data_IF_866131295982
#
_entry.id   IF_866131295982
#
_cell.length_a   1.000
_cell.length_b   1.000
_cell.length_c   1.000
_cell.angle_alpha   90.00
_cell.angle_beta   90.00
_cell.angle_gamma   90.00
#
_symmetry.space_group_name_H-M   'P 1'
#
loop_
_entity.id
_entity.type
_entity.pdbx_description
1 polymer ?
#
# COMPACT_ATOMS: atom_id res chain seq x y z
N UNK A 1 -21.32 44.99 11.33
CA UNK A 1 -22.41 43.46 11.16
C UNK A 1 -21.50 42.59 11.65
N UNK A 2 -21.13 42.06 12.66
CA UNK A 2 -20.09 40.92 12.95
C UNK A 2 -20.98 39.95 13.15
N UNK A 3 -20.81 38.92 12.31
CA UNK A 3 -21.43 37.73 12.31
C UNK A 3 -20.73 36.79 13.54
N UNK A 4 -21.74 36.71 14.41
CA UNK A 4 -21.73 35.58 15.61
C UNK A 4 -21.09 34.22 15.13
N UNK A 5 -19.48 33.44 15.06
CA UNK A 5 -19.51 32.70 14.95
C UNK A 5 -19.73 32.14 16.43
N UNK A 6 -21.08 31.43 16.84
CA UNK A 6 -21.14 30.74 18.07
C UNK A 6 -20.52 29.30 17.69
N UNK A 7 -19.06 28.88 18.11
CA UNK A 7 -18.38 28.05 18.15
C UNK A 7 -18.90 27.87 19.38
N UNK A 8 -20.06 27.30 19.60
CA UNK A 8 -20.57 26.12 20.67
C UNK A 8 -19.75 25.13 21.20
N UNK A 9 -18.75 24.59 21.58
CA UNK A 9 -17.75 24.14 22.14
C UNK A 9 -18.71 22.76 22.10
N UNK A 10 -19.04 21.87 21.49
CA UNK A 10 -19.53 20.72 22.08
C UNK A 10 -19.14 19.99 23.00
N UNK A 11 -19.56 20.06 24.04
CA UNK A 11 -19.20 19.18 25.51
C UNK A 11 -18.78 17.79 25.18
N UNK A 12 -17.51 17.75 25.23
CA UNK A 12 -17.16 16.30 25.09
C UNK A 12 -17.58 15.68 26.28
N UNK A 13 -18.24 14.79 25.97
CA UNK A 13 -18.71 13.63 26.48
C UNK A 13 -17.81 12.77 27.97
N UNK A 14 -18.01 12.95 28.82
CA UNK A 14 -17.11 12.20 29.84
C UNK A 14 -16.97 10.86 29.82
N UNK A 15 -17.67 10.13 28.62
CA UNK A 15 -18.13 9.00 28.65
C UNK A 15 -18.18 8.16 27.52
N UNK A 16 -17.12 7.14 26.93
CA UNK A 16 -17.42 6.97 25.17
C UNK A 16 -19.12 6.46 25.00
N UNK A 17 -19.55 7.48 24.18
CA UNK A 17 -20.75 7.58 23.61
C UNK A 17 -20.98 6.86 21.98
N UNK A 18 -20.86 5.61 22.16
CA UNK A 18 -21.20 4.91 20.68
C UNK A 18 -22.38 5.55 19.83
N UNK A 19 -23.29 6.07 20.54
CA UNK A 19 -24.34 6.87 19.02
C UNK A 19 -23.68 7.72 18.38
N UNK A 20 -22.20 8.47 18.57
CA UNK A 20 -21.76 9.22 17.90
C UNK A 20 -20.97 8.32 16.55
N UNK A 21 -20.61 7.27 16.98
CA UNK A 21 -19.75 6.20 16.24
C UNK A 21 -20.92 5.80 15.08
N UNK A 22 -21.77 5.22 15.77
CA UNK A 22 -23.10 5.00 14.94
C UNK A 22 -23.64 5.68 13.70
N UNK A 23 -24.01 7.45 13.98
CA UNK A 23 -23.80 8.02 12.54
C UNK A 23 -22.89 8.72 11.97
N UNK A 24 -21.61 8.33 12.56
CA UNK A 24 -20.16 8.60 11.81
C UNK A 24 -20.21 7.30 10.81
N UNK A 25 -20.24 6.02 11.25
CA UNK A 25 -20.67 4.66 10.39
C UNK A 25 -21.56 4.99 9.29
N UNK A 26 -22.86 5.41 9.41
CA UNK A 26 -24.07 5.51 8.21
C UNK A 26 -23.81 6.42 7.18
N UNK A 27 -22.86 7.09 8.26
CA UNK A 27 -22.66 8.62 6.45
C UNK A 27 -21.51 8.08 6.04
N UNK A 28 -20.55 7.15 6.40
CA UNK A 28 -19.07 6.09 5.75
C UNK A 28 -19.70 5.29 4.88
N UNK A 29 -20.93 4.88 5.77
CA UNK A 29 -21.46 3.58 4.71
C UNK A 29 -22.21 4.14 3.49
N UNK A 30 -23.05 5.19 3.60
CA UNK A 30 -22.97 6.17 2.28
C UNK A 30 -22.65 6.00 1.22
N UNK A 31 -21.24 6.18 1.48
CA UNK A 31 -20.30 6.67 0.27
C UNK A 31 -19.29 5.33 0.55
N UNK A 32 -19.82 3.96 0.50
CA UNK A 32 -18.90 2.81 0.50
C UNK A 32 -18.05 2.36 -0.46
N UNK A 33 -18.30 3.09 -1.80
CA UNK A 33 -17.40 2.87 -2.82
C UNK A 33 -15.78 3.33 -2.62
N UNK A 34 -16.02 4.83 -2.16
CA UNK A 34 -14.59 5.29 -1.78
C UNK A 34 -13.75 4.36 -0.62
N UNK A 35 -14.52 3.81 0.60
CA UNK A 35 -14.27 2.70 1.12
C UNK A 35 -13.58 1.57 0.74
N UNK A 36 -13.91 1.49 0.08
CA UNK A 36 -13.43 0.46 -0.63
C UNK A 36 -12.24 0.37 -1.37
N UNK A 37 -11.79 1.51 -2.46
CA UNK A 37 -11.29 2.12 -3.36
C UNK A 37 -9.73 2.58 -2.08
N UNK A 38 -10.66 3.29 -1.27
CA UNK A 38 -9.21 3.58 0.17
C UNK A 38 -8.66 2.40 0.79
N UNK A 39 -9.44 1.22 1.45
CA UNK A 39 -9.06 -0.17 1.45
C UNK A 39 -8.13 -1.12 0.84
N UNK A 40 -8.65 -0.82 -0.39
CA UNK A 40 -7.47 -1.57 -1.19
C UNK A 40 -6.58 -0.86 -1.52
N UNK A 41 -6.51 0.44 -1.93
CA UNK A 41 -5.37 1.10 -1.97
C UNK A 41 -4.19 1.10 -1.13
N UNK A 42 -4.64 1.08 0.00
CA UNK A 42 -3.71 1.22 1.32
C UNK A 42 -3.39 -0.51 1.43
N UNK A 43 -4.66 -1.17 1.38
CA UNK A 43 -3.68 -2.76 1.22
C UNK A 43 -2.40 -2.92 0.48
N UNK A 44 -2.71 -2.58 -0.90
CA UNK A 44 -1.41 -2.56 -2.13
C UNK A 44 -0.28 -1.80 -1.68
N UNK A 45 -0.58 -0.64 -0.88
CA UNK A 45 0.86 -0.02 -0.62
C UNK A 45 1.18 -0.28 0.43
N UNK A 46 0.55 -0.91 1.34
CA UNK A 46 1.23 -1.42 2.95
C UNK A 46 1.65 -3.13 2.22
N UNK A 47 1.16 -3.62 1.46
CA UNK A 47 1.71 -4.75 0.96
C UNK A 47 3.07 -4.88 0.08
N UNK A 48 2.74 -3.54 -0.61
CA UNK A 48 4.73 -2.97 -1.17
C UNK A 48 5.28 -2.85 -0.11
N UNK A 49 5.30 -1.48 0.40
CA UNK A 49 6.61 -1.79 1.24
C UNK A 49 6.59 -2.36 2.50
N UNK A 50 5.57 -3.37 2.51
CA UNK A 50 6.07 -4.30 4.37
C UNK A 50 6.83 -5.84 3.63
N UNK A 51 6.42 -6.40 2.42
CA UNK A 51 6.60 -7.10 2.15
C UNK A 51 7.11 -7.29 0.53
N UNK A 52 6.65 -6.78 -0.32
CA UNK A 52 7.15 -6.98 -1.37
C UNK A 52 8.71 -6.40 -1.58
N UNK A 53 9.04 -5.54 -1.23
CA UNK A 53 10.32 -4.72 -1.38
C UNK A 53 11.43 -5.52 -0.63
N UNK A 54 11.02 -5.58 0.63
CA UNK A 54 11.86 -6.23 1.20
C UNK A 54 12.15 -8.02 0.67
N UNK A 55 11.46 -8.62 0.03
CA UNK A 55 11.27 -10.11 -0.35
C UNK A 55 12.53 -10.09 -1.58
N UNK A 56 12.31 -8.64 -2.34
CA UNK A 56 12.71 -8.53 -3.62
C UNK A 56 14.47 -8.43 -3.64
N UNK A 57 14.35 -7.43 -2.58
CA UNK A 57 15.80 -6.82 -1.88
C UNK A 57 16.69 -8.45 -1.62
N UNK A 58 15.92 -9.00 -0.77
CA UNK A 58 16.73 -10.16 -0.44
C UNK A 58 16.99 -11.08 -1.09
N UNK A 59 16.19 -11.78 -2.38
CA UNK A 59 16.45 -12.51 -3.59
C UNK A 59 17.37 -11.89 -4.61
N UNK A 60 17.54 -10.54 -4.60
CA UNK A 60 18.38 -9.95 -5.13
C UNK A 60 19.86 -9.96 -4.56
N UNK A 61 20.35 -9.77 -2.97
CA UNK A 61 21.64 -10.00 -2.27
C UNK A 61 21.59 -12.11 -1.91
N UNK A 62 20.71 -12.75 -2.19
CA UNK A 62 21.19 -14.19 -2.28
C UNK A 62 20.88 -14.86 -3.69
N UNK A 63 21.17 -13.60 -5.17
CA UNK A 63 21.73 -14.40 -6.15
C UNK A 63 22.93 -13.45 -6.39
N UNK A 64 23.56 -12.83 -5.43
CA UNK A 64 24.58 -12.25 -5.62
C UNK A 64 26.23 -13.08 -6.20
N UNK A 65 26.22 -14.09 -5.49
CA UNK A 65 26.91 -15.70 -5.09
C UNK A 65 27.18 -16.33 -6.19
N UNK A 66 25.90 -16.31 -7.13
CA UNK A 66 25.06 -16.84 -8.33
C UNK A 66 25.99 -16.14 -9.27
N UNK A 67 26.44 -14.90 -9.59
CA UNK A 67 26.60 -14.60 -10.97
C UNK A 67 27.43 -14.90 -11.67
N UNK A 68 26.90 -15.26 -13.22
CA UNK A 68 27.61 -15.63 -14.19
C UNK A 68 28.98 -14.87 -14.56
N UNK A 69 30.02 -15.14 -14.69
CA UNK A 69 31.30 -13.99 -15.14
C UNK A 69 30.98 -13.93 -16.67
N UNK A 70 30.45 -14.52 -17.62
CA UNK A 70 30.33 -13.94 -18.58
C UNK A 70 29.11 -13.29 -19.40
N UNK A 71 27.77 -13.46 -18.52
CA UNK A 71 26.65 -12.37 -18.72
C UNK A 71 25.82 -12.05 -17.53
N UNK A 72 25.76 -11.02 -16.85
CA UNK A 72 24.81 -11.13 -15.96
C UNK A 72 22.84 -11.13 -16.37
N UNK A 73 22.96 -11.24 -17.45
CA UNK A 73 21.64 -10.98 -18.20
C UNK A 73 20.83 -12.36 -18.09
N UNK A 74 21.80 -13.54 -17.73
CA UNK A 74 21.70 -15.21 -17.27
C UNK A 74 21.52 -15.13 -15.84
N UNK A 75 21.81 -14.03 -15.02
CA UNK A 75 21.93 -14.30 -13.72
C UNK A 75 19.89 -14.71 -13.17
N UNK A 76 19.77 -15.91 -12.58
CA UNK A 76 18.70 -16.24 -12.35
C UNK A 76 18.68 -16.08 -10.76
N UNK A 77 17.36 -15.31 -10.66
CA UNK A 77 17.11 -14.62 -9.17
C UNK A 77 16.00 -15.68 -8.44
N UNK A 78 16.14 -16.06 -7.16
CA UNK A 78 14.86 -16.91 -7.29
C UNK A 78 14.27 -15.99 -5.64
N UNK A 79 12.85 -15.91 -6.43
CA UNK A 79 11.72 -14.65 -5.34
C UNK A 79 11.31 -15.69 -4.47
N UNK A 80 11.33 -15.51 -3.46
CA UNK A 80 10.69 -16.52 -2.67
C UNK A 80 9.38 -15.19 -2.10
N UNK A 81 8.24 -15.64 -2.05
CA UNK A 81 7.34 -14.98 -1.86
C UNK A 81 6.63 -15.54 -0.62
N UNK A 82 5.40 -14.93 0.17
CA UNK A 82 5.00 -15.09 1.13
C UNK A 82 3.89 -16.56 0.74
N UNK A 83 4.03 -17.27 2.07
CA UNK A 83 3.31 -18.85 1.65
C UNK A 83 4.01 -19.95 0.96
N UNK A 84 5.36 -19.34 0.40
CA UNK A 84 6.16 -20.57 0.04
C UNK A 84 6.40 -20.83 -1.41
N UNK A 85 5.78 -19.79 -2.10
CA UNK A 85 5.78 -19.76 -3.46
C UNK A 85 6.53 -19.21 -3.78
N UNK A 86 7.56 -20.31 -4.42
CA UNK A 86 8.74 -19.44 -4.65
C UNK A 86 9.26 -19.34 -6.55
N UNK A 87 9.56 -18.84 -7.43
CA UNK A 87 9.57 -18.45 -8.28
C UNK A 87 11.01 -18.02 -9.01
N UNK A 88 11.90 -18.34 -9.98
CA UNK A 88 12.86 -18.06 -10.54
C UNK A 88 12.85 -16.87 -11.80
N UNK A 89 12.88 -15.31 -12.18
CA UNK A 89 13.45 -14.67 -12.37
C UNK A 89 14.55 -14.55 -13.44
N UNK A 90 14.82 -14.17 -14.39
CA UNK A 90 15.91 -13.64 -14.93
C UNK A 90 16.10 -12.14 -14.91
N UNK A 91 17.33 -11.76 -14.92
CA UNK A 91 18.02 -10.61 -14.18
C UNK A 91 16.88 -9.74 -14.88
N UNK A 92 16.28 -9.30 -16.07
CA UNK A 92 15.82 -8.47 -16.92
C UNK A 92 14.63 -8.62 -16.41
N UNK A 93 13.81 -9.91 -16.34
CA UNK A 93 12.58 -9.63 -15.77
C UNK A 93 12.35 -9.43 -14.05
N UNK A 94 13.23 -9.67 -13.85
CA UNK A 94 13.14 -9.06 -12.07
C UNK A 94 13.32 -7.60 -12.26
N UNK A 95 13.93 -6.98 -12.95
CA UNK A 95 14.00 -5.78 -12.88
C UNK A 95 12.88 -5.06 -13.64
N UNK A 96 12.36 -5.73 -14.15
CA UNK A 96 11.05 -5.00 -15.02
C UNK A 96 9.88 -4.88 -13.86
N UNK A 97 10.03 -6.31 -13.16
CA UNK A 97 8.95 -6.76 -11.79
C UNK A 97 8.72 -5.25 -10.99
N UNK A 98 9.98 -5.16 -10.64
CA UNK A 98 10.53 -4.19 -9.61
C UNK A 98 10.14 -2.53 -10.40
N UNK A 99 10.36 -2.19 -11.67
CA UNK A 99 9.64 -0.99 -11.68
C UNK A 99 8.52 -0.71 -11.79
N UNK A 100 7.96 -1.98 -12.42
CA UNK A 100 6.56 -2.27 -12.65
C UNK A 100 5.72 -2.10 -11.44
N UNK A 101 5.90 -2.82 -10.11
CA UNK A 101 5.66 -1.93 -8.41
C UNK A 101 5.81 -0.57 -8.05
N UNK A 102 6.91 -0.13 -9.05
CA UNK A 102 7.05 1.26 -8.19
C UNK A 102 5.83 1.81 -8.91
N UNK A 103 5.50 1.66 -10.09
CA UNK A 103 4.97 2.56 -11.17
C UNK A 103 3.26 2.18 -10.32
N UNK A 104 2.83 1.05 -10.16
CA UNK A 104 1.91 0.53 -9.54
C UNK A 104 1.45 1.42 -8.01
N UNK A 105 2.75 1.07 -7.07
CA UNK A 105 2.86 2.05 -5.79
C UNK A 105 2.35 3.62 -5.69
N UNK A 106 2.64 4.11 -7.03
CA UNK A 106 2.52 5.51 -7.37
C UNK A 106 1.36 5.70 -7.76
N UNK A 107 0.61 5.12 -8.54
CA UNK A 107 -0.42 4.97 -8.89
C UNK A 107 -1.64 5.05 -7.37
N UNK A 108 -0.95 3.96 -6.58
CA UNK A 108 -2.10 3.99 -5.61
C UNK A 108 -2.32 5.11 -4.65
N UNK A 109 -0.83 5.42 -4.13
CA UNK A 109 -1.02 6.77 -3.38
C UNK A 109 -1.28 7.89 -3.86
N UNK A 110 -1.00 8.02 -5.46
CA UNK A 110 -2.30 9.17 -6.30
C UNK A 110 -3.75 8.95 -5.85
N UNK A 111 -4.10 7.76 -6.38
CA UNK A 111 -5.86 7.37 -5.66
C UNK A 111 -6.18 7.52 -4.51
N UNK A 112 -5.19 7.50 -3.22
CA UNK A 112 -5.52 7.26 -2.23
C UNK A 112 -5.62 8.79 -1.86
N UNK A 113 -4.55 9.49 -2.33
CA UNK A 113 -4.68 11.20 -2.42
C UNK A 113 -5.67 12.03 -2.92
N UNK A 114 -6.05 11.19 -4.08
CA UNK A 114 -7.28 12.23 -4.86
C UNK A 114 -8.68 11.48 -3.98
N UNK A 115 -8.77 10.06 -3.70
CA UNK A 115 -10.06 10.02 -3.25
C UNK A 115 -10.41 10.40 -2.33
N UNK A 116 -9.22 11.06 -0.97
CA UNK A 116 -9.08 11.36 0.09
C UNK A 116 -9.72 13.18 0.44
N UNK A 117 -9.40 13.81 -0.72
CA UNK A 117 -9.63 15.46 -1.03
C UNK A 117 -10.62 15.45 -1.84
#
# INVERSE_FOLDING_TARGET
MAHNFVFEEEKLPTKYNFKVWKKIFKYTLANWPFLIILTLSMLVTTFYDSSFLPLMNAAAIESIPNIPSNNIANLIIEVNLIFNISFKVNFYQYALLFFMAIVIRAITIFITFYTTN
#
